data_IF_658719609729
#
_entry.id   IF_658719609729
#
_cell.length_a   1.000
_cell.length_b   1.000
_cell.length_c   1.000
_cell.angle_alpha   90.00
_cell.angle_beta   90.00
_cell.angle_gamma   90.00
#
_symmetry.space_group_name_H-M   'P 1'
#
loop_
_entity.id
_entity.type
_entity.pdbx_description
1 polymer ?
#
# COMPACT_ATOMS: atom_id res chain seq x y z
N UNK A 1 17.41 6.67 28.09
CA UNK A 1 17.23 6.48 26.55
C UNK A 1 16.78 5.31 26.22
N UNK A 2 15.49 5.16 25.34
CA UNK A 2 15.02 4.08 24.66
C UNK A 2 15.95 3.79 23.79
N UNK A 3 16.61 2.07 24.11
CA UNK A 3 17.45 1.35 23.26
C UNK A 3 16.46 0.39 22.74
N UNK A 4 15.22 0.70 21.75
CA UNK A 4 14.35 -0.42 21.58
C UNK A 4 14.47 -0.92 19.90
N UNK A 5 14.35 -1.99 19.88
CA UNK A 5 15.02 -2.55 18.40
C UNK A 5 14.36 -1.36 16.58
N UNK A 6 14.83 -0.89 16.23
CA UNK A 6 14.00 0.12 15.26
C UNK A 6 13.20 -0.47 14.91
N UNK A 7 13.47 -1.65 14.39
CA UNK A 7 12.66 -2.80 14.12
C UNK A 7 11.14 -3.53 14.22
N UNK A 8 10.74 -2.70 15.56
CA UNK A 8 9.44 -2.99 16.06
C UNK A 8 9.00 -2.36 17.18
N UNK A 9 8.82 -0.93 16.43
CA UNK A 9 9.02 0.12 16.72
C UNK A 9 6.87 -0.12 16.81
N UNK A 10 6.68 -0.12 15.76
CA UNK A 10 5.06 -0.78 15.01
C UNK A 10 4.56 -1.25 16.10
N UNK A 11 5.24 -2.28 16.47
CA UNK A 11 4.66 -3.74 17.12
C UNK A 11 4.15 -2.61 18.35
N UNK A 12 4.57 -1.82 19.12
CA UNK A 12 4.73 -1.04 20.53
C UNK A 12 3.62 0.01 20.50
N UNK A 13 3.59 0.74 18.97
CA UNK A 13 2.73 1.70 19.03
C UNK A 13 1.13 1.42 19.34
N UNK A 14 0.71 2.52 20.73
CA UNK A 14 -0.84 2.28 20.73
C UNK A 14 -1.16 4.11 20.94
N UNK A 15 -2.32 4.50 20.75
CA UNK A 15 -3.16 5.95 21.51
C UNK A 15 -1.97 6.73 22.04
N UNK A 16 -1.52 6.18 23.61
CA UNK A 16 -0.93 6.64 24.45
C UNK A 16 0.95 6.96 23.98
N UNK A 17 1.53 6.09 23.22
CA UNK A 17 2.80 6.09 22.53
C UNK A 17 2.96 6.97 21.11
N UNK A 18 1.85 7.08 20.37
CA UNK A 18 2.24 7.32 18.98
C UNK A 18 3.17 9.05 18.72
N UNK A 19 2.85 9.85 19.95
CA UNK A 19 3.25 11.04 19.36
C UNK A 19 5.08 11.05 19.97
N UNK A 20 5.13 9.99 20.80
CA UNK A 20 6.64 10.12 21.64
C UNK A 20 7.35 9.06 20.63
N UNK A 21 6.62 8.14 19.92
CA UNK A 21 7.53 7.41 19.14
C UNK A 21 7.92 7.69 18.11
N UNK A 22 6.61 8.92 16.96
CA UNK A 22 6.79 9.49 16.36
C UNK A 22 8.20 10.51 16.19
N UNK A 23 7.90 11.32 17.05
CA UNK A 23 8.94 12.45 17.50
C UNK A 23 10.15 11.63 17.63
N UNK A 24 10.82 10.49 18.39
CA UNK A 24 11.51 9.53 18.51
C UNK A 24 12.05 9.27 17.07
N UNK A 25 11.55 8.94 16.07
CA UNK A 25 11.50 7.90 15.08
C UNK A 25 12.25 9.71 13.82
N UNK A 26 11.68 10.28 14.13
CA UNK A 26 12.75 12.07 13.79
C UNK A 26 13.75 12.23 13.83
N UNK A 27 13.95 11.88 15.42
CA UNK A 27 15.47 11.97 16.20
C UNK A 27 16.27 11.49 15.67
N UNK A 28 15.92 9.88 15.21
CA UNK A 28 17.45 9.01 14.94
C UNK A 28 17.50 9.06 13.73
N UNK A 29 17.22 10.09 12.70
CA UNK A 29 17.40 10.47 11.29
C UNK A 29 17.68 11.63 11.40
N UNK A 30 17.47 12.48 12.29
CA UNK A 30 18.36 14.20 12.42
C UNK A 30 19.45 14.49 12.02
N UNK A 31 20.00 14.37 11.04
CA UNK A 31 20.76 15.01 10.61
C UNK A 31 20.07 16.80 9.88
N UNK A 32 20.93 17.94 10.23
CA UNK A 32 19.87 19.08 10.55
C UNK A 32 19.52 19.32 8.78
N UNK A 33 17.91 19.08 8.92
CA UNK A 33 17.65 19.24 7.33
C UNK A 33 17.88 20.14 6.41
N UNK A 34 18.78 21.34 7.04
CA UNK A 34 18.86 22.41 6.31
C UNK A 34 19.98 22.83 5.92
N UNK A 35 21.16 21.97 5.70
CA UNK A 35 22.31 21.95 5.55
C UNK A 35 23.14 21.84 3.98
N UNK A 36 22.38 21.35 3.44
CA UNK A 36 22.06 21.25 2.14
C UNK A 36 21.18 22.04 0.69
N UNK A 37 21.77 23.34 0.76
CA UNK A 37 21.55 24.51 -0.23
C UNK A 37 22.33 24.88 -0.47
N UNK A 38 23.02 24.73 -1.55
CA UNK A 38 23.67 25.99 -2.31
C UNK A 38 22.92 26.38 -3.36
N UNK A 39 22.45 27.76 -3.03
CA UNK A 39 22.40 28.80 -3.93
C UNK A 39 21.51 30.03 -3.77
N UNK A 40 21.75 31.00 -3.47
CA UNK A 40 21.61 32.28 -2.67
C UNK A 40 20.29 32.80 -1.78
N UNK A 41 20.77 33.43 -0.89
CA UNK A 41 20.86 32.83 0.45
C UNK A 41 20.81 31.97 1.74
N UNK A 42 21.64 31.66 2.40
CA UNK A 42 22.37 31.06 3.24
C UNK A 42 21.05 31.24 4.58
N UNK A 43 20.08 30.09 4.07
CA UNK A 43 19.12 29.76 5.05
C UNK A 43 19.50 28.88 6.26
N UNK A 44 19.85 29.42 7.76
CA UNK A 44 20.18 28.28 8.87
C UNK A 44 19.07 27.76 9.14
N UNK A 45 19.24 26.67 9.67
CA UNK A 45 18.46 25.96 10.32
C UNK A 45 17.68 26.30 11.56
N UNK A 46 16.48 26.65 11.68
CA UNK A 46 16.05 27.23 12.81
C UNK A 46 15.56 28.48 12.70
N UNK A 47 15.93 29.45 11.75
CA UNK A 47 15.64 30.79 11.74
C UNK A 47 14.48 30.71 10.71
N UNK A 48 13.66 31.89 10.63
CA UNK A 48 12.75 32.78 9.70
C UNK A 48 13.78 33.52 8.52
N UNK A 49 12.63 33.33 7.17
CA UNK A 49 13.40 33.86 6.18
C UNK A 49 12.21 35.27 5.98
N UNK A 50 12.90 36.12 6.53
CA UNK A 50 12.08 37.70 6.41
C UNK A 50 12.45 38.11 5.09
N UNK A 51 11.16 38.62 4.57
CA UNK A 51 10.65 39.56 3.14
C UNK A 51 10.16 41.11 3.80
N UNK A 52 11.39 41.33 3.21
CA UNK A 52 10.41 42.97 3.93
C UNK A 52 10.12 43.91 2.72
N UNK A 53 9.21 44.24 2.33
CA UNK A 53 9.39 44.98 1.27
C UNK A 53 7.74 45.82 1.86
N UNK A 54 7.26 47.10 1.01
CA UNK A 54 5.54 47.71 1.03
C UNK A 54 5.17 47.06 0.05
N UNK A 55 4.23 46.31 0.69
CA UNK A 55 3.09 45.21 0.19
C UNK A 55 2.03 46.20 -0.14
N UNK A 56 1.29 45.72 -1.72
CA UNK A 56 -0.07 46.31 -1.80
C UNK A 56 -1.19 45.12 -2.43
N UNK A 57 -1.89 45.70 -2.84
CA UNK A 57 -3.50 44.83 -3.01
C UNK A 57 -3.02 44.19 -4.20
N UNK A 58 -3.20 42.49 -4.26
CA UNK A 58 -2.81 41.49 -5.23
C UNK A 58 -1.35 41.60 -5.35
N UNK A 59 -0.09 41.71 -4.23
CA UNK A 59 1.20 41.02 -4.49
C UNK A 59 0.98 39.32 -3.93
N UNK A 60 1.93 39.17 -4.68
CA UNK A 60 2.31 37.77 -4.61
C UNK A 60 3.60 37.21 -4.24
N UNK A 61 3.42 36.14 -3.37
CA UNK A 61 4.86 35.74 -2.53
C UNK A 61 4.42 34.42 -3.25
N UNK A 62 5.68 34.20 -4.06
CA UNK A 62 6.34 32.54 -4.75
C UNK A 62 7.18 32.10 -3.68
N UNK A 63 7.39 31.01 -3.09
CA UNK A 63 7.90 30.17 -2.38
C UNK A 63 8.29 28.84 -3.13
N UNK A 64 9.68 28.81 -3.50
CA UNK A 64 9.68 27.08 -4.66
C UNK A 64 11.02 26.97 -3.17
N UNK A 65 10.60 25.53 -2.99
CA UNK A 65 11.14 24.74 -1.73
C UNK A 65 11.30 23.26 -2.84
N UNK A 66 12.56 23.01 -2.74
CA UNK A 66 13.21 22.23 -3.73
C UNK A 66 13.05 20.95 -2.55
N UNK A 67 12.19 20.15 -2.96
CA UNK A 67 11.71 19.01 -2.05
C UNK A 67 12.50 17.69 -3.20
N UNK A 68 12.88 16.78 -2.32
CA UNK A 68 13.74 15.29 -3.30
C UNK A 68 13.93 14.50 -2.15
N UNK A 69 13.74 13.34 -3.13
CA UNK A 69 13.90 12.03 -2.37
C UNK A 69 15.51 11.66 -2.34
N UNK A 70 15.53 11.01 -0.84
CA UNK A 70 16.64 11.03 -0.01
C UNK A 70 16.65 10.18 1.02
N UNK A 71 17.31 9.17 0.94
CA UNK A 71 17.66 8.32 1.87
C UNK A 71 19.12 8.85 3.03
N UNK A 72 18.64 8.27 4.27
CA UNK A 72 19.46 8.65 5.66
C UNK A 72 19.13 7.38 6.12
N UNK A 73 20.63 6.60 6.54
CA UNK A 73 21.16 6.15 7.54
C UNK A 73 20.32 5.97 8.98
N UNK A 74 20.12 5.32 9.78
CA UNK A 74 19.79 5.50 11.17
C UNK A 74 21.13 5.74 12.06
N UNK A 75 21.16 6.51 12.95
CA UNK A 75 22.27 6.94 13.95
C UNK A 75 22.11 5.72 14.89
N UNK A 76 22.45 4.67 14.95
CA UNK A 76 22.56 3.31 15.49
C UNK A 76 24.30 2.97 15.27
N UNK A 77 24.73 2.38 16.21
CA UNK A 77 26.14 2.31 16.31
C UNK A 77 26.59 0.76 16.01
N UNK A 78 25.26 -0.53 16.07
CA UNK A 78 25.13 -1.52 16.12
C UNK A 78 25.46 -2.08 14.50
N UNK A 79 26.43 -2.76 14.61
CA UNK A 79 26.65 -3.51 13.07
C UNK A 79 24.92 -3.90 12.05
N UNK A 80 24.47 -4.78 12.96
CA UNK A 80 23.04 -5.28 12.55
C UNK A 80 21.97 -4.51 11.81
N UNK A 81 21.75 -2.87 12.10
CA UNK A 81 21.62 -1.94 11.62
C UNK A 81 22.14 -1.32 10.66
N UNK A 82 23.28 -1.30 10.38
CA UNK A 82 24.31 -0.34 9.77
C UNK A 82 23.68 -0.70 8.01
N UNK A 83 23.04 -1.22 7.01
CA UNK A 83 22.16 -1.13 6.01
C UNK A 83 20.97 -0.49 5.95
N UNK A 84 20.45 -0.70 7.41
CA UNK A 84 19.24 0.26 7.05
C UNK A 84 19.11 1.88 7.17
N UNK A 85 17.85 1.72 6.62
CA UNK A 85 17.80 3.21 6.08
C UNK A 85 16.54 3.55 5.93
N UNK A 86 16.01 5.42 6.16
CA UNK A 86 14.42 5.87 6.32
C UNK A 86 14.68 6.54 5.08
N UNK A 87 13.46 6.41 4.66
CA UNK A 87 13.54 7.32 2.94
C UNK A 87 12.37 9.18 3.35
N UNK A 88 12.67 9.83 2.83
CA UNK A 88 12.55 11.12 3.30
C UNK A 88 12.48 11.81 1.80
N UNK A 89 11.38 12.70 1.95
CA UNK A 89 11.03 13.43 0.72
C UNK A 89 11.01 14.52 1.41
N UNK A 90 12.21 15.92 1.27
CA UNK A 90 12.34 17.03 1.79
C UNK A 90 12.82 16.59 3.36
N UNK A 91 11.50 17.23 4.15
CA UNK A 91 11.80 17.24 5.49
C UNK A 91 10.73 16.37 6.09
N UNK A 92 9.88 15.36 5.21
CA UNK A 92 8.89 14.57 5.70
C UNK A 92 9.72 13.35 5.87
N UNK A 93 9.32 12.51 6.79
CA UNK A 93 9.87 11.50 6.74
C UNK A 93 8.40 9.91 6.03
N UNK A 94 9.36 9.22 5.37
CA UNK A 94 8.14 9.00 4.71
C UNK A 94 8.20 7.27 5.57
N UNK A 95 6.71 6.58 5.84
CA UNK A 95 6.57 5.61 6.22
C UNK A 95 5.72 4.32 5.48
N UNK A 96 6.55 3.01 4.90
CA UNK A 96 5.91 2.57 4.40
C UNK A 96 4.30 1.74 5.47
N UNK A 97 3.26 1.74 4.62
CA UNK A 97 2.31 0.68 4.82
C UNK A 97 2.34 -0.58 4.98
N UNK A 98 2.99 -1.43 6.30
CA UNK A 98 2.70 -2.61 5.87
C UNK A 98 3.17 -3.32 7.34
N UNK A 99 2.86 -4.63 7.50
CA UNK A 99 3.11 -5.37 8.86
C UNK A 99 4.20 -6.29 8.97
N UNK A 100 5.23 -5.99 8.60
CA UNK A 100 6.72 -6.41 8.84
C UNK A 100 8.03 -6.83 7.73
N UNK A 101 7.28 -6.97 6.18
CA UNK A 101 8.07 -6.26 5.56
C UNK A 101 8.57 -5.31 5.22
N UNK A 102 9.73 -5.40 4.84
CA UNK A 102 11.11 -4.17 4.74
C UNK A 102 12.28 -3.85 3.84
N UNK A 103 12.16 -4.60 3.23
CA UNK A 103 13.40 -5.16 1.67
C UNK A 103 13.24 -5.02 1.14
N UNK A 104 13.97 -3.28 0.38
CA UNK A 104 13.77 -2.82 -1.07
C UNK A 104 14.59 -3.46 -1.61
N UNK A 105 14.52 -3.67 -2.74
CA UNK A 105 15.42 -3.94 -3.93
C UNK A 105 15.89 -2.95 -4.64
N UNK A 106 16.88 -2.58 -5.13
CA UNK A 106 17.50 -1.54 -4.94
C UNK A 106 17.81 -1.55 -7.18
N UNK A 107 17.95 -3.47 -7.60
CA UNK A 107 18.95 -3.87 -8.56
C UNK A 107 20.13 -3.50 -8.75
N UNK A 108 20.14 -3.05 -10.00
CA UNK A 108 21.30 -1.89 -10.70
C UNK A 108 21.20 -0.97 -10.03
N UNK A 109 20.06 -0.36 -9.86
CA UNK A 109 19.87 1.01 -10.12
C UNK A 109 20.52 2.05 -8.73
N UNK A 110 21.97 3.08 -9.03
CA UNK A 110 22.11 3.95 -8.10
C UNK A 110 21.34 5.03 -8.14
N UNK A 111 19.63 5.36 -9.10
CA UNK A 111 19.21 6.35 -8.64
C UNK A 111 17.40 5.76 -8.02
N UNK A 112 17.08 6.58 -6.87
CA UNK A 112 16.43 6.70 -6.18
C UNK A 112 14.50 6.57 -6.49
N UNK A 113 14.85 7.80 -7.83
CA UNK A 113 13.54 7.63 -9.11
C UNK A 113 13.12 6.25 -9.81
N UNK A 114 14.09 4.99 -9.69
CA UNK A 114 13.84 4.14 -10.38
C UNK A 114 13.08 3.12 -9.92
N UNK A 115 13.41 3.05 -8.43
CA UNK A 115 12.82 2.23 -7.64
C UNK A 115 11.49 3.02 -6.93
N UNK A 116 11.74 4.39 -5.98
CA UNK A 116 10.16 4.71 -5.74
C UNK A 116 9.83 5.79 -6.67
N UNK A 117 8.62 5.59 -7.24
CA UNK A 117 7.51 6.14 -8.04
C UNK A 117 6.67 7.33 -7.20
N UNK A 118 6.22 8.55 -7.36
CA UNK A 118 4.96 9.02 -6.61
C UNK A 118 4.03 8.57 -7.30
N UNK A 119 3.10 8.30 -6.51
CA UNK A 119 1.35 8.39 -7.00
C UNK A 119 0.84 9.36 -7.20
N UNK A 120 0.20 8.91 -8.56
CA UNK A 120 -0.56 9.81 -9.04
C UNK A 120 -1.83 9.88 -8.66
N UNK A 121 -1.96 11.66 -9.09
CA UNK A 121 -3.14 12.04 -8.32
C UNK A 121 -4.50 11.52 -9.14
N UNK A 122 -4.19 11.20 -10.13
CA UNK A 122 -5.57 10.81 -10.48
C UNK A 122 -5.98 9.32 -9.78
N UNK A 123 -4.96 8.68 -9.34
CA UNK A 123 -5.58 7.28 -8.53
C UNK A 123 -6.34 7.32 -7.10
N UNK A 124 -6.85 8.71 -6.62
CA UNK A 124 -7.33 9.03 -5.68
C UNK A 124 -8.50 8.66 -6.01
N UNK A 125 -8.89 9.23 -7.24
CA UNK A 125 -10.43 8.82 -8.32
C UNK A 125 -10.69 7.45 -8.46
N UNK A 126 -9.75 6.89 -8.32
CA UNK A 126 -10.07 5.65 -8.69
C UNK A 126 -10.16 4.55 -7.69
N UNK A 127 -9.86 4.84 -6.18
CA UNK A 127 -10.29 4.33 -5.16
C UNK A 127 -11.66 4.04 -4.67
N UNK A 128 -12.08 2.52 -3.93
CA UNK A 128 -13.39 2.29 -3.88
C UNK A 128 -13.49 1.23 -2.60
N UNK A 129 -14.35 1.26 -2.25
CA UNK A 129 -14.68 0.24 -1.00
C UNK A 129 -16.30 -0.41 -1.22
N UNK A 130 -16.40 -1.39 -1.22
CA UNK A 130 -17.47 -2.46 -1.46
C UNK A 130 -17.96 -3.07 -0.43
N UNK A 131 -19.26 -2.51 -0.10
CA UNK A 131 -20.38 -3.05 1.61
C UNK A 131 -21.33 -3.61 1.10
N UNK A 132 -21.82 -3.93 2.48
CA UNK A 132 -23.20 -5.07 2.01
C UNK A 132 -23.38 -4.93 3.48
N UNK A 133 -24.85 -4.42 3.73
CA UNK A 133 -25.35 -4.62 4.83
C UNK A 133 -26.20 -6.12 5.25
N UNK A 134 -25.83 -6.53 6.59
CA UNK A 134 -26.23 -7.86 7.10
C UNK A 134 -26.57 -7.97 8.54
N UNK A 135 -27.86 -8.01 8.77
CA UNK A 135 -28.16 -8.19 10.34
C UNK A 135 -28.37 -6.84 11.12
N UNK A 136 -28.44 -5.77 9.98
CA UNK A 136 -28.25 -3.88 10.65
C UNK A 136 -27.05 -3.49 10.62
N UNK A 137 -25.69 -4.09 10.14
CA UNK A 137 -24.35 -3.90 10.46
C UNK A 137 -23.69 -3.39 9.42
N UNK A 138 -23.42 -2.71 8.76
CA UNK A 138 -22.50 -2.69 7.36
C UNK A 138 -20.90 -3.59 7.36
N UNK A 139 -20.79 -4.42 6.58
CA UNK A 139 -19.38 -4.97 6.12
C UNK A 139 -18.98 -4.47 4.32
N UNK A 140 -17.44 -4.86 4.91
CA UNK A 140 -16.83 -4.28 3.58
C UNK A 140 -16.08 -5.24 3.57
N UNK A 141 -15.75 -5.53 2.01
CA UNK A 141 -14.93 -6.47 1.33
C UNK A 141 -13.88 -5.87 1.91
N UNK A 142 -12.72 -6.69 2.16
CA UNK A 142 -11.10 -6.55 2.96
C UNK A 142 -10.37 -7.77 2.51
N UNK A 143 -9.19 -7.30 2.66
CA UNK A 143 -7.91 -8.00 2.17
C UNK A 143 -7.59 -8.52 3.92
N UNK A 144 -7.63 -9.47 4.15
CA UNK A 144 -7.05 -10.49 5.49
C UNK A 144 -6.48 -11.27 5.29
N UNK A 145 -4.65 -11.05 5.23
CA UNK A 145 -3.66 -11.85 4.98
C UNK A 145 -3.63 -12.18 3.72
N UNK A 146 -4.00 -11.75 2.54
CA UNK A 146 -3.95 -12.50 0.97
C UNK A 146 -5.20 -13.15 1.11
N UNK A 147 -6.22 -13.09 1.95
CA UNK A 147 -8.09 -14.06 1.66
C UNK A 147 -8.52 -12.90 1.67
N UNK A 148 -9.66 -13.02 1.32
CA UNK A 148 -11.00 -11.77 1.04
C UNK A 148 -12.36 -12.07 1.97
N UNK A 149 -12.25 -11.46 2.58
CA UNK A 149 -13.47 -11.52 3.48
C UNK A 149 -14.14 -10.04 3.85
N UNK A 150 -15.40 -10.18 4.78
CA UNK A 150 -16.29 -9.62 4.53
C UNK A 150 -16.23 -9.00 5.93
N UNK A 151 -15.43 -8.10 6.17
CA UNK A 151 -15.30 -7.47 8.05
C UNK A 151 -16.10 -6.21 8.21
N UNK A 152 -16.59 -6.14 9.63
CA UNK A 152 -17.10 -5.01 10.05
C UNK A 152 -16.77 -3.77 9.46
N UNK A 153 -18.07 -2.60 9.17
CA UNK A 153 -17.13 -1.63 8.84
C UNK A 153 -16.18 -1.02 9.67
N UNK A 154 -14.82 -0.20 9.44
CA UNK A 154 -13.85 -0.25 10.26
C UNK A 154 -14.12 1.41 10.53
N UNK A 155 -13.53 1.78 11.81
CA UNK A 155 -13.22 3.10 11.98
C UNK A 155 -12.01 3.82 11.06
N UNK A 156 -12.14 5.23 10.79
CA UNK A 156 -11.01 5.62 9.99
C UNK A 156 -9.81 5.81 10.12
N UNK A 157 -8.69 5.38 9.86
CA UNK A 157 -7.05 5.99 10.29
C UNK A 157 -7.05 4.99 10.78
N UNK A 158 -7.38 3.19 10.68
CA UNK A 158 -7.01 1.90 10.96
C UNK A 158 -6.29 1.00 10.20
N UNK A 159 -6.24 0.30 9.83
CA UNK A 159 -5.54 -0.98 9.10
C UNK A 159 -6.67 -1.56 8.76
N UNK A 160 -7.38 -1.69 9.23
CA UNK A 160 -9.08 -2.39 8.50
C UNK A 160 -9.68 -1.01 7.75
N UNK A 161 -9.49 -0.21 7.49
CA UNK A 161 -10.05 0.93 6.56
C UNK A 161 -9.05 0.74 5.47
N UNK A 162 -7.68 0.74 5.47
CA UNK A 162 -6.72 0.56 4.64
C UNK A 162 -6.85 -0.83 3.91
N UNK A 163 -7.47 -1.86 4.68
CA UNK A 163 -7.36 -3.72 3.89
C UNK A 163 -8.89 -3.56 3.37
N UNK A 164 -9.73 -2.42 3.73
CA UNK A 164 -10.73 -2.31 3.04
C UNK A 164 -11.17 -1.72 1.83
N UNK A 165 -10.19 -0.78 1.48
CA UNK A 165 -9.85 -0.09 0.31
C UNK A 165 -9.14 -0.57 -0.68
N UNK A 166 -9.86 -0.95 -1.99
CA UNK A 166 -9.02 -1.14 -3.21
C UNK A 166 -8.97 -0.34 -4.16
N UNK A 167 -7.79 0.09 -5.28
CA UNK A 167 -8.43 0.96 -6.71
C UNK A 167 -8.43 0.00 -7.48
N UNK A 168 -9.39 0.49 -8.55
CA UNK A 168 -10.18 -0.12 -9.68
C UNK A 168 -8.51 0.29 -10.80
N UNK A 169 -8.30 -0.73 -11.23
CA UNK A 169 -7.41 -1.03 -12.08
C UNK A 169 -8.02 -0.83 -13.50
N UNK A 170 -7.91 -0.63 -14.53
CA UNK A 170 -8.67 -0.86 -15.72
C UNK A 170 -6.88 -1.30 -16.80
N UNK A 171 -7.33 -2.09 -17.14
CA UNK A 171 -6.09 -2.75 -18.71
C UNK A 171 -6.21 -1.71 -19.84
N UNK A 172 -5.10 -1.45 -19.76
CA UNK A 172 -4.61 -0.32 -21.00
C UNK A 172 -4.99 -0.52 -22.58
N UNK A 173 -5.23 -1.76 -22.89
CA UNK A 173 -5.84 -2.61 -24.18
C UNK A 173 -7.19 -2.93 -23.75
N UNK A 174 -8.50 -2.66 -22.59
CA UNK A 174 -9.31 -3.03 -23.39
C UNK A 174 -10.20 -2.78 -24.76
N UNK A 175 -10.25 -4.13 -25.26
CA UNK A 175 -10.82 -3.06 -27.00
C UNK A 175 -12.22 -3.07 -26.99
N UNK A 176 -12.50 -2.11 -26.64
CA UNK A 176 -13.64 -1.10 -27.02
C UNK A 176 -15.18 -1.98 -26.80
N UNK A 177 -15.73 -3.04 -26.33
CA UNK A 177 -16.64 -3.90 -26.23
C UNK A 177 -16.89 -4.21 -24.25
N UNK A 178 -15.98 -4.19 -23.62
CA UNK A 178 -16.42 -5.26 -22.44
C UNK A 178 -15.18 -4.01 -21.90
N UNK A 179 -15.23 -3.32 -21.01
CA UNK A 179 -14.59 -2.85 -19.77
C UNK A 179 -14.41 -3.58 -18.48
N UNK A 180 -13.30 -4.41 -18.43
CA UNK A 180 -13.16 -5.04 -16.94
C UNK A 180 -12.18 -4.49 -16.40
N UNK A 181 -12.35 -4.33 -15.17
CA UNK A 181 -11.55 -3.98 -13.93
C UNK A 181 -10.49 -5.15 -13.57
N UNK A 182 -9.72 -4.73 -12.88
CA UNK A 182 -9.19 -5.84 -11.77
C UNK A 182 -8.86 -4.71 -10.30
N UNK A 183 -9.29 -5.01 -8.80
CA UNK A 183 -8.70 -5.10 -8.00
C UNK A 183 -7.98 -5.08 -7.09
N UNK A 184 -6.97 -3.79 -6.73
CA UNK A 184 -5.61 -3.72 -6.20
C UNK A 184 -5.85 -3.29 -4.90
N UNK A 185 -5.35 -4.08 -4.28
CA UNK A 185 -5.18 -3.38 -2.26
C UNK A 185 -4.54 -2.54 -2.64
N UNK A 186 -5.27 -1.54 -1.44
CA UNK A 186 -4.53 -0.27 -1.00
C UNK A 186 -3.03 -0.17 -0.79
N UNK A 187 -2.83 -1.01 0.10
CA UNK A 187 -1.20 -1.26 0.73
C UNK A 187 -0.36 -2.30 -0.05
N UNK A 188 -0.82 -2.97 -0.86
CA UNK A 188 -0.37 -3.65 -1.81
C UNK A 188 -0.43 -3.23 -3.19
N UNK A 189 0.48 -2.00 -3.35
CA UNK A 189 0.39 -1.71 -5.15
C UNK A 189 1.09 -2.81 -5.64
N UNK A 190 0.30 -3.16 -7.01
CA UNK A 190 1.04 -3.85 -8.17
C UNK A 190 0.58 -5.68 -7.93
N UNK A 191 -0.17 -5.55 -6.56
CA UNK A 191 -0.89 -7.09 -6.44
C UNK A 191 -2.17 -7.01 -6.21
N UNK A 192 -3.03 -8.11 -7.13
CA UNK A 192 -4.24 -8.17 -7.66
C UNK A 192 -5.16 -8.93 -7.21
N UNK A 193 -6.36 -8.82 -6.46
CA UNK A 193 -7.75 -10.05 -6.17
C UNK A 193 -7.65 -10.80 -7.53
N UNK A 194 -7.38 -12.32 -7.29
CA UNK A 194 -7.79 -13.01 -8.04
C UNK A 194 -8.92 -14.34 -7.74
N UNK A 195 -9.57 -14.61 -8.27
CA UNK A 195 -10.60 -15.63 -8.43
C UNK A 195 -9.63 -17.32 -8.34
N UNK A 196 -10.13 -17.48 -7.10
CA UNK A 196 -9.69 -19.64 -7.79
C UNK A 196 -11.13 -20.81 -8.34
N UNK A 197 -11.58 -19.89 -8.91
CA UNK A 197 -12.66 -21.08 -10.03
C UNK A 197 -13.98 -20.83 -8.85
N UNK A 198 -15.27 -21.30 -8.95
CA UNK A 198 -16.42 -21.40 -8.47
C UNK A 198 -16.19 -22.41 -7.25
N UNK A 199 -16.83 -21.16 -6.39
CA UNK A 199 -16.85 -22.26 -5.14
C UNK A 199 -16.20 -21.88 -4.65
N UNK A 200 -14.56 -21.38 -4.52
CA UNK A 200 -13.55 -20.89 -3.95
C UNK A 200 -13.60 -19.49 -3.61
N UNK A 201 -12.43 -19.47 -2.42
CA UNK A 201 -12.16 -17.71 -1.78
C UNK A 201 -11.15 -17.62 -2.61
N UNK A 202 -11.88 -15.87 -2.96
CA UNK A 202 -10.33 -14.90 -3.81
C UNK A 202 -9.77 -15.24 -2.81
N UNK A 203 -7.86 -14.59 -3.63
CA UNK A 203 -6.78 -14.33 -3.31
C UNK A 203 -6.10 -13.21 -3.76
N UNK A 204 -5.32 -12.62 -3.01
CA UNK A 204 -4.13 -11.23 -3.62
C UNK A 204 -3.07 -12.03 -3.81
N UNK A 205 -2.43 -11.83 -5.09
CA UNK A 205 -1.40 -12.51 -6.25
C UNK A 205 -1.23 -11.52 -6.76
N UNK A 206 0.78 -11.29 -6.59
CA UNK A 206 1.74 -10.88 -7.39
C UNK A 206 1.89 -10.53 -8.70
N UNK A 207 1.88 -9.42 -9.20
CA UNK A 207 1.69 -9.74 -10.70
C UNK A 207 3.35 -9.74 -11.08
N UNK A 208 4.15 -10.64 -11.02
CA UNK A 208 5.41 -10.54 -11.49
C UNK A 208 5.56 -10.91 -13.13
N UNK A 209 3.90 -10.89 -13.54
CA UNK A 209 3.74 -10.85 -15.24
C UNK A 209 2.38 -10.63 -15.32
N UNK A 210 2.14 -10.12 -16.49
CA UNK A 210 0.48 -9.20 -16.66
C UNK A 210 -0.65 -10.05 -16.17
N UNK A 211 -1.51 -9.61 -15.19
CA UNK A 211 -1.89 -9.73 -14.56
C UNK A 211 -2.98 -11.03 -15.48
N UNK A 212 -3.45 -11.64 -15.09
CA UNK A 212 -4.72 -13.09 -15.92
C UNK A 212 -5.47 -12.79 -15.43
N UNK A 213 -6.54 -13.47 -16.57
CA UNK A 213 -7.82 -13.42 -17.01
C UNK A 213 -8.78 -13.38 -15.52
N UNK A 214 -8.18 -14.12 -14.44
CA UNK A 214 -8.88 -14.95 -13.52
C UNK A 214 -8.82 -13.14 -12.61
N UNK A 215 -7.79 -12.27 -12.74
CA UNK A 215 -7.91 -10.86 -12.39
C UNK A 215 -9.21 -10.18 -12.77
N UNK A 216 -9.50 -10.28 -13.53
CA UNK A 216 -10.42 -9.72 -14.43
C UNK A 216 -12.11 -9.52 -14.32
N UNK A 217 -12.96 -8.50 -13.95
CA UNK A 217 -14.03 -8.75 -13.33
C UNK A 217 -15.05 -7.69 -14.32
N UNK A 218 -15.95 -7.83 -14.93
CA UNK A 218 -17.12 -6.95 -15.34
C UNK A 218 -17.76 -6.32 -14.07
N UNK A 219 -17.94 -5.19 -14.08
CA UNK A 219 -18.50 -4.23 -13.17
C UNK A 219 -20.12 -4.13 -14.01
N UNK A 220 -21.12 -5.09 -13.54
CA UNK A 220 -22.50 -4.60 -14.16
C UNK A 220 -23.55 -4.20 -12.67
N UNK A 221 -25.02 -3.67 -13.23
CA UNK A 221 -26.13 -3.39 -12.25
C UNK A 221 -26.00 -4.09 -11.41
N UNK A 222 -26.18 -4.15 -9.37
CA UNK A 222 -26.49 -5.00 -9.06
C UNK A 222 -27.63 -6.09 -9.07
N UNK A 223 -27.32 -7.10 -8.95
CA UNK A 223 -28.04 -8.28 -9.28
C UNK A 223 -29.44 -8.48 -8.35
N UNK A 224 -29.40 -7.51 -6.92
CA UNK A 224 -30.34 -7.59 -6.03
C UNK A 224 -31.70 -6.62 -6.73
N UNK A 225 -31.63 -5.91 -7.82
CA UNK A 225 -32.50 -4.43 -8.53
C UNK A 225 -32.75 -3.26 -7.49
N UNK A 226 -32.09 -2.96 -6.74
CA UNK A 226 -31.67 -1.58 -6.24
C UNK A 226 -30.57 -0.98 -6.76
N UNK A 227 -31.08 0.40 -7.18
CA UNK A 227 -30.57 1.31 -8.23
C UNK A 227 -28.96 1.54 -7.34
N UNK A 228 -28.05 2.05 -7.81
CA UNK A 228 -26.58 2.02 -7.51
C UNK A 228 -25.56 1.43 -7.10
N UNK A 229 -26.66 -0.11 -7.04
CA UNK A 229 -25.44 -1.15 -6.22
C UNK A 229 -24.71 -1.85 -7.68
N UNK A 230 -23.52 -2.41 -7.30
CA UNK A 230 -23.21 -3.00 -8.12
C UNK A 230 -22.30 -4.59 -7.98
N UNK A 231 -22.17 -5.51 -9.05
CA UNK A 231 -22.19 -6.96 -8.90
C UNK A 231 -20.87 -6.76 -9.89
N UNK A 232 -19.97 -7.91 -9.31
CA UNK A 232 -18.39 -8.36 -10.03
C UNK A 232 -18.73 -9.56 -10.68
N UNK A 233 -18.83 -9.98 -12.28
CA UNK A 233 -18.53 -11.09 -12.85
C UNK A 233 -17.03 -11.29 -13.25
N UNK A 234 -16.84 -12.27 -13.03
CA UNK A 234 -15.61 -13.25 -13.58
C UNK A 234 -15.52 -13.07 -15.29
N UNK A 235 -14.67 -12.44 -15.61
CA UNK A 235 -14.12 -12.44 -17.22
C UNK A 235 -13.99 -13.73 -17.85
N UNK A 236 -13.39 -14.86 -16.85
CA UNK A 236 -13.41 -16.02 -17.51
C UNK A 236 -14.69 -17.25 -17.06
N UNK A 237 -15.43 -16.92 -16.26
CA UNK A 237 -16.59 -17.47 -15.86
C UNK A 237 -18.00 -17.07 -15.46
N UNK A 238 -18.54 -16.85 -16.71
CA UNK A 238 -19.73 -16.14 -17.40
C UNK A 238 -20.60 -16.66 -16.08
N UNK A 239 -21.36 -15.73 -15.66
CA UNK A 239 -22.70 -16.02 -14.93
C UNK A 239 -22.29 -15.96 -13.33
N UNK A 240 -21.03 -16.11 -12.92
CA UNK A 240 -20.38 -16.44 -12.08
C UNK A 240 -20.17 -14.79 -10.95
N UNK A 241 -20.12 -14.83 -9.60
CA UNK A 241 -19.99 -13.22 -9.08
C UNK A 241 -19.34 -13.59 -8.15
N UNK A 242 -18.59 -12.55 -7.28
CA UNK A 242 -17.67 -11.84 -6.35
C UNK A 242 -19.04 -12.40 -5.19
N UNK A 243 -19.22 -13.01 -4.88
CA UNK A 243 -20.14 -13.03 -3.41
C UNK A 243 -19.66 -12.93 -2.49
N UNK A 244 -20.30 -11.74 -1.56
CA UNK A 244 -19.36 -11.42 -0.04
C UNK A 244 -20.51 -12.42 1.10
N UNK A 245 -21.28 -11.66 2.02
CA UNK A 245 -21.96 -12.97 2.76
C UNK A 245 -23.42 -12.28 2.82
N UNK A 246 -24.47 -13.72 2.11
CA UNK A 246 -25.55 -13.48 2.25
C UNK A 246 -26.45 -14.61 2.62
N UNK A 247 -26.56 -14.03 3.86
CA UNK A 247 -27.32 -14.52 4.55
C UNK A 247 -27.79 -16.02 5.01
N UNK A 248 -29.27 -16.83 4.41
CA UNK A 248 -29.54 -17.82 4.60
C UNK A 248 -28.97 -19.31 3.84
N UNK A 249 -28.40 -18.01 2.51
CA UNK A 249 -27.99 -19.02 1.26
C UNK A 249 -26.82 -19.66 1.53
N UNK A 250 -25.88 -19.34 2.49
CA UNK A 250 -24.93 -20.03 2.99
C UNK A 250 -24.91 -20.36 4.07
N UNK A 251 -26.12 -21.17 4.69
CA UNK A 251 -26.07 -21.76 6.01
C UNK A 251 -24.50 -22.33 6.77
N UNK A 252 -23.80 -22.77 5.68
CA UNK A 252 -21.86 -22.81 5.81
C UNK A 252 -21.01 -22.07 5.80
N UNK A 253 -21.48 -20.65 5.71
CA UNK A 253 -20.75 -19.54 5.90
C UNK A 253 -20.66 -18.86 7.29
N UNK A 254 -19.77 -20.35 8.54
CA UNK A 254 -19.05 -19.58 9.68
C UNK A 254 -17.68 -18.72 9.58
N UNK A 255 -17.52 -18.86 8.00
CA UNK A 255 -15.96 -18.21 7.17
C UNK A 255 -16.78 -17.00 6.57
N UNK A 256 -16.17 -15.63 7.57
CA UNK A 256 -16.64 -14.41 6.45
C UNK A 256 -15.66 -14.54 5.29
N UNK A 257 -15.31 -15.28 4.35
CA UNK A 257 -14.49 -15.57 3.11
C UNK A 257 -15.85 -15.08 2.45
N UNK A 258 -14.99 -14.85 1.25
CA UNK A 258 -15.81 -14.16 -0.12
C UNK A 258 -15.47 -15.06 -1.00
N UNK A 259 -15.82 -15.01 -2.01
CA UNK A 259 -16.03 -16.14 -2.63
C UNK A 259 -16.76 -16.10 -4.12
N UNK A 260 -16.39 -16.65 -5.28
CA UNK A 260 -16.64 -16.78 -6.31
C UNK A 260 -17.71 -17.78 -6.90
N UNK A 261 -19.06 -17.22 -6.58
CA UNK A 261 -20.03 -18.26 -7.08
C UNK A 261 -21.04 -17.90 -8.09
N UNK A 262 -21.39 -19.34 -8.51
CA UNK A 262 -22.16 -19.33 -9.57
C UNK A 262 -23.76 -19.63 -8.93
N UNK A 263 -24.83 -18.70 -9.97
CA UNK A 263 -26.22 -19.38 -9.05
C UNK A 263 -26.71 -20.96 -9.37
N UNK A 264 -27.42 -21.27 -8.57
CA UNK A 264 -28.18 -22.85 -8.73
C UNK A 264 -29.51 -22.29 -9.64
N UNK A 265 -30.42 -23.26 -9.93
CA UNK A 265 -31.29 -23.57 -10.56
C UNK A 265 -32.99 -23.18 -9.57
N UNK A 266 -32.38 -23.20 -8.04
CA UNK A 266 -33.84 -22.67 -7.28
C UNK A 266 -34.06 -21.21 -7.20
N UNK A 267 -35.63 -21.10 -7.13
CA UNK A 267 -35.85 -19.91 -7.30
C UNK A 267 -35.80 -19.00 -5.95
N UNK A 268 -36.01 -19.85 -4.48
CA UNK A 268 -35.85 -19.86 -3.39
C UNK A 268 -34.13 -19.07 -3.25
N UNK A 269 -33.33 -19.32 -3.71
CA UNK A 269 -31.84 -19.40 -3.50
C UNK A 269 -31.55 -18.26 -4.80
N UNK A 270 -32.37 -17.95 -5.63
CA UNK A 270 -31.91 -16.92 -6.57
C UNK A 270 -32.05 -15.51 -5.70
N UNK A 271 -32.71 -15.40 -4.85
CA UNK A 271 -33.41 -13.78 -4.47
C UNK A 271 -32.23 -13.50 -2.98
N UNK A 272 -31.86 -14.72 -2.65
CA UNK A 272 -30.86 -14.49 -1.73
C UNK A 272 -29.31 -14.69 -2.21
N UNK A 273 -29.23 -15.23 -3.45
CA UNK A 273 -28.19 -15.07 -4.35
C UNK A 273 -27.24 -13.50 -4.72
N UNK A 274 -29.25 -13.19 -5.60
CA UNK A 274 -28.85 -11.76 -5.78
C UNK A 274 -28.18 -10.78 -4.73
N UNK A 275 -28.92 -10.50 -3.61
CA UNK A 275 -28.65 -9.56 -2.51
C UNK A 275 -26.78 -10.22 -2.11
N UNK A 276 -26.36 -11.32 -2.24
CA UNK A 276 -25.08 -11.32 -1.60
C UNK A 276 -24.02 -11.16 -2.86
N UNK A 277 -24.17 -11.29 -3.92
CA UNK A 277 -23.34 -10.51 -5.03
C UNK A 277 -23.92 -9.27 -5.08
N UNK A 278 -24.45 -8.61 -4.63
CA UNK A 278 -24.46 -6.80 -4.83
C UNK A 278 -23.97 -6.19 -3.43
N UNK A 279 -23.01 -5.42 -4.33
CA UNK A 279 -22.47 -4.30 -3.32
C UNK A 279 -22.80 -3.11 -3.34
N UNK A 280 -23.35 -1.98 -2.41
CA UNK A 280 -22.68 -1.01 -2.29
C UNK A 280 -21.26 -0.14 -2.56
N UNK A 281 -21.01 0.25 -3.69
CA UNK A 281 -19.67 0.80 -3.84
C UNK A 281 -19.75 2.62 -3.14
N UNK A 282 -18.43 2.18 -2.36
CA UNK A 282 -18.25 3.82 -1.62
C UNK A 282 -17.10 4.47 -2.56
N UNK A 283 -17.34 5.33 -3.09
CA UNK A 283 -16.36 5.88 -4.14
C UNK A 283 -15.44 6.49 -3.01
N UNK A 284 -13.94 6.56 -3.37
CA UNK A 284 -12.76 7.28 -2.86
C UNK A 284 -12.22 6.31 -1.89
N UNK A 285 -13.06 5.64 -1.77
CA UNK A 285 -12.69 3.87 -0.45
C UNK A 285 -13.00 4.73 0.80
N UNK A 286 -12.64 3.87 1.99
CA UNK A 286 -12.05 4.12 3.07
C UNK A 286 -11.12 4.71 4.05
N UNK A 287 -10.09 4.53 2.90
CA UNK A 287 -8.82 5.32 2.87
C UNK A 287 -8.22 6.06 1.81
N UNK A 288 -8.02 7.38 1.49
CA UNK A 288 -7.04 7.88 0.71
C UNK A 288 -5.68 7.93 0.56
N UNK A 289 -5.20 8.11 -0.90
CA UNK A 289 -3.27 8.19 -0.94
C UNK A 289 -3.49 9.98 0.07
N UNK A 290 -2.21 10.18 0.63
CA UNK A 290 -1.90 11.58 0.78
C UNK A 290 -1.46 12.08 -0.49
N UNK A 291 -1.37 13.39 -0.49
CA UNK A 291 -0.86 14.10 -1.73
C UNK A 291 0.75 13.74 -1.73
N UNK A 292 1.36 13.27 -0.58
CA UNK A 292 2.90 12.99 -0.78
C UNK A 292 2.92 11.49 -0.55
N UNK A 293 2.47 10.79 -1.40
CA UNK A 293 2.11 9.06 -1.44
C UNK A 293 3.38 8.50 -2.80
N UNK A 294 3.80 7.84 -1.91
CA UNK A 294 4.75 7.08 -3.13
C UNK A 294 4.94 5.70 -3.19
N UNK A 295 4.98 5.02 -4.17
CA UNK A 295 5.54 3.28 -4.50
C UNK A 295 6.62 3.27 -4.53
N UNK A 296 7.19 2.36 -3.26
CA UNK A 296 8.62 1.83 -3.34
C UNK A 296 8.96 0.11 -4.11
N UNK A 297 9.65 -0.16 -4.91
CA UNK A 297 9.95 -1.69 -5.12
C UNK A 297 10.74 -2.58 -3.90
N UNK A 298 10.01 -3.28 -3.22
CA UNK A 298 10.35 -4.36 -2.68
C UNK A 298 10.84 -5.59 -2.99
N UNK A 299 11.70 -6.45 -2.44
CA UNK A 299 11.77 -7.53 -2.47
C UNK A 299 10.48 -8.54 -2.59
N UNK A 300 9.56 -8.78 -1.69
CA UNK A 300 8.49 -9.45 -1.73
C UNK A 300 6.95 -8.64 -2.42
N UNK A 301 7.47 -7.69 -2.11
CA UNK A 301 5.78 -6.56 -2.55
C UNK A 301 6.35 -5.46 -2.69
N UNK A 302 5.57 -4.14 -3.29
CA UNK A 302 5.93 -2.79 -3.27
C UNK A 302 5.09 -2.36 -1.78
N UNK A 303 5.83 -1.09 -1.37
CA UNK A 303 5.35 -0.46 -0.71
C UNK A 303 4.80 0.62 -0.47
N UNK A 304 3.72 0.68 -0.05
CA UNK A 304 2.91 2.63 -0.12
C UNK A 304 3.35 3.69 0.47
N UNK A 305 4.29 4.17 0.48
CA UNK A 305 4.86 5.07 1.25
C UNK A 305 3.85 7.02 1.61
N UNK A 306 4.05 6.96 2.97
CA UNK A 306 3.47 8.11 3.27
C UNK A 306 4.37 9.09 4.46
N UNK A 307 3.50 10.29 4.30
CA UNK A 307 4.79 11.03 5.22
C UNK A 307 4.08 10.44 6.90
N UNK A 308 5.03 10.03 7.92
CA UNK A 308 4.60 9.99 9.07
C UNK A 308 3.39 10.38 9.45
N UNK A 309 3.38 11.50 9.79
CA UNK A 309 2.51 12.41 10.25
C UNK A 309 1.38 12.12 9.66
N UNK A 310 0.90 11.29 9.00
CA UNK A 310 -0.50 11.57 8.07
C UNK A 310 -0.82 10.79 8.42
N UNK A 311 -0.27 9.23 9.23
CA UNK A 311 -0.76 7.86 9.84
C UNK A 311 -1.18 8.66 11.57
N UNK A 312 -1.99 6.99 11.55
CA UNK A 312 -3.00 7.31 13.02
C UNK A 312 -2.70 5.97 13.28
N UNK A 313 -3.41 5.02 13.86
CA UNK A 313 -3.55 3.64 14.32
C UNK A 313 -3.06 2.66 13.05
N UNK A 314 -2.77 3.16 12.10
CA UNK A 314 -2.18 2.18 10.81
C UNK A 314 -0.64 1.38 11.40
N UNK A 315 -0.42 0.44 10.45
CA UNK A 315 1.31 -0.23 10.72
C UNK A 315 2.08 0.07 9.56
N UNK A 316 2.97 0.41 9.84
CA UNK A 316 3.87 1.38 9.27
C UNK A 316 5.57 0.49 10.04
N UNK A 317 6.18 0.43 8.77
CA UNK A 317 7.88 0.61 9.12
C UNK A 317 8.57 1.81 7.96
N UNK A 318 9.35 2.40 9.22
CA UNK A 318 9.81 3.95 8.82
C UNK A 318 11.40 3.42 8.20
N UNK A 319 11.60 2.14 8.94
CA UNK A 319 13.04 2.00 8.51
C UNK A 319 13.18 0.95 7.27
N UNK A 320 13.85 0.91 6.30
CA UNK A 320 14.13 -0.05 5.17
C UNK A 320 15.48 -0.82 5.37
N UNK A 321 15.77 -1.70 4.84
CA UNK A 321 16.96 -2.95 4.38
C UNK A 321 17.20 -2.75 3.01
N UNK A 322 18.54 -1.88 2.76
CA UNK A 322 18.04 -1.12 1.24
C UNK A 322 19.18 -2.39 0.83
N UNK A 323 18.79 -3.47 -0.64
CA UNK A 323 19.96 -4.38 -1.08
C UNK A 323 20.17 -3.54 -2.21
N UNK A 324 21.46 -3.54 -2.79
CA UNK A 324 21.89 -3.09 -3.68
C UNK A 324 22.65 -4.35 -5.00
N UNK A 325 22.35 -4.52 -5.61
CA UNK A 325 22.98 -5.67 -6.19
C UNK A 325 24.30 -5.56 -6.56
N UNK A 326 25.03 -6.00 -6.37
CA UNK A 326 26.77 -5.68 -6.32
C UNK A 326 27.94 -5.06 -5.42
N UNK A 327 27.06 -5.20 -4.39
CA UNK A 327 28.24 -5.07 -3.35
C UNK A 327 28.02 -6.59 -2.42
N UNK A 328 29.26 -7.25 -2.33
CA UNK A 328 29.41 -8.10 -1.42
C UNK A 328 28.78 -8.17 -0.52
N UNK A 329 28.12 -8.81 -0.23
CA UNK A 329 28.05 -9.37 1.61
C UNK A 329 29.33 -9.76 2.29
N UNK A 330 29.89 -8.71 2.86
CA UNK A 330 30.77 -8.75 3.94
C UNK A 330 30.13 -9.84 4.73
N UNK A 331 30.21 -11.01 5.19
CA UNK A 331 29.83 -11.85 5.85
C UNK A 331 30.61 -12.08 6.75
N UNK A 332 30.97 -11.24 7.57
CA UNK A 332 32.11 -11.65 8.83
C UNK A 332 32.12 -12.87 9.58
N UNK A 333 31.42 -13.97 9.05
CA UNK A 333 31.97 -14.83 9.65
C UNK A 333 32.26 -15.99 8.24
N UNK A 334 33.60 -15.94 7.85
CA UNK A 334 33.60 -16.67 7.08
C UNK A 334 35.32 -16.39 6.58
N UNK A 335 36.33 -17.32 7.39
CA UNK A 335 37.28 -17.86 6.99
C UNK A 335 37.79 -17.99 5.67
N UNK A 336 39.22 -16.76 5.17
CA UNK A 336 39.87 -16.93 3.91
C UNK A 336 40.36 -18.21 3.60
N UNK A 337 40.03 -18.78 2.39
CA UNK A 337 40.55 -19.84 1.91
C UNK A 337 41.08 -19.16 0.15
N UNK A 338 42.12 -18.67 -0.27
CA UNK A 338 42.17 -18.29 -1.51
C UNK A 338 42.54 -19.96 -2.17
N UNK A 339 41.80 -20.18 -3.23
CA UNK A 339 42.46 -21.17 -3.83
C UNK A 339 42.94 -20.38 -5.04
N UNK A 340 44.53 -20.79 -4.73
CA UNK A 340 45.39 -19.97 -6.18
C UNK A 340 44.82 -20.91 -7.21
N UNK A 341 44.84 -20.50 -8.37
CA UNK A 341 44.88 -20.89 -9.48
C UNK A 341 46.40 -20.40 -9.98
N UNK A 342 47.26 -21.96 -9.90
CA UNK A 342 48.32 -21.76 -10.95
C UNK A 342 48.17 -21.97 -11.79
N UNK A 343 48.70 -20.59 -12.80
CA UNK A 343 48.89 -20.95 -14.52
C UNK A 343 50.28 -21.93 -14.55
N UNK A 344 49.90 -22.80 -15.78
CA UNK A 344 50.89 -23.92 -16.04
C UNK A 344 50.86 -22.76 -17.57
N UNK A 345 52.08 -22.60 -17.86
CA UNK A 345 52.95 -22.48 -18.96
C UNK A 345 54.22 -22.89 -19.03
N UNK A 346 54.71 -23.78 -19.97
CA UNK A 346 55.60 -24.76 -20.20
C UNK A 346 56.24 -25.98 -19.68
#
# INVERSE_FOLDING_TARGET
MCRSDPKRLADTLGTENEESCTTYNMLKVQQPCFCYYHLLQSVLAGNFISVTRNWMSNDIVTVTLPLRLRMESIQDDRPEYGSIQAILFGPYLLAGLTTGDWDINTGNSSSISNWITAVPASYSGQLISLTQEINGKTHVFSNSNGSLTMEELPIEGTNAAIHGTFRFVFPEKAAAVQSYVMLEPFDLPGMMVVHRGPNNGLAVSSSSTAPGADAMFNIVQGLDGEDEMVSLESSTQRGCFVCGIGGSYFSAARNKTVQLICPSDSELDMMSFRRAVSFTPVARGLRQYHPISFVAKGVSQNFLLEPLLSLRDETYTVYFHIHQQGNPVIDNFGRATSTQIESDTS
#
